data_IF_365799847468
#
_entry.id   IF_365799847468
#
_cell.length_a   1.000
_cell.length_b   1.000
_cell.length_c   1.000
_cell.angle_alpha   90.00
_cell.angle_beta   90.00
_cell.angle_gamma   90.00
#
_symmetry.space_group_name_H-M   'P 1'
#
loop_
_entity.id
_entity.type
_entity.pdbx_description
1 polymer ?
#
# COMPACT_ATOMS: atom_id res chain seq x y z
N UNK A 1 14.65 11.90 -25.99
CA UNK A 1 13.53 11.89 -24.56
C UNK A 1 12.42 13.21 -25.13
N UNK A 2 11.30 12.29 -25.60
CA UNK A 2 10.21 13.62 -26.49
C UNK A 2 9.24 14.03 -25.12
N UNK A 3 10.06 15.37 -25.11
CA UNK A 3 9.59 16.33 -23.87
C UNK A 3 8.18 17.22 -23.85
N UNK A 4 7.01 16.22 -24.03
CA UNK A 4 5.86 17.18 -24.57
C UNK A 4 4.79 15.72 -23.84
N UNK A 5 4.01 16.44 -22.99
CA UNK A 5 2.84 15.78 -22.15
C UNK A 5 1.68 15.18 -22.45
N UNK A 6 2.14 14.54 -24.09
CA UNK A 6 1.45 13.99 -24.97
C UNK A 6 1.86 12.80 -24.96
N UNK A 7 3.12 12.35 -24.12
CA UNK A 7 3.41 11.25 -23.91
C UNK A 7 3.37 10.26 -22.84
N UNK A 8 1.98 10.09 -22.64
CA UNK A 8 1.55 9.69 -21.59
C UNK A 8 0.85 8.11 -21.75
N UNK A 9 1.70 7.14 -21.52
CA UNK A 9 1.72 5.57 -21.68
C UNK A 9 0.19 5.10 -21.10
N UNK A 10 0.11 6.27 -19.97
CA UNK A 10 -1.41 6.10 -18.98
C UNK A 10 -2.74 6.18 -19.49
N UNK A 11 -2.67 7.21 -20.59
CA UNK A 11 -3.87 7.63 -21.52
C UNK A 11 -4.61 6.67 -22.05
N UNK A 12 -3.74 5.47 -22.57
CA UNK A 12 -3.85 3.98 -23.05
C UNK A 12 -4.98 2.98 -22.18
N UNK A 13 -4.39 3.65 -20.99
CA UNK A 13 -5.45 2.21 -19.37
C UNK A 13 -5.72 3.57 -18.99
N UNK A 14 -7.44 2.94 -19.09
CA UNK A 14 -8.49 3.28 -18.72
C UNK A 14 -8.96 1.91 -17.71
N UNK A 15 -9.45 2.80 -16.54
CA UNK A 15 -9.91 2.11 -15.10
C UNK A 15 -11.49 3.01 -15.12
N UNK A 16 -12.58 2.02 -15.08
CA UNK A 16 -13.66 2.54 -14.66
C UNK A 16 -13.98 3.11 -13.38
N UNK A 17 -15.21 3.38 -13.03
CA UNK A 17 -15.46 3.53 -11.80
C UNK A 17 -16.39 1.72 -11.34
N UNK A 18 -16.18 1.31 -10.30
CA UNK A 18 -16.83 -0.07 -10.05
C UNK A 18 -18.62 0.39 -10.10
N UNK A 19 -19.30 -1.02 -10.11
CA UNK A 19 -20.68 -0.95 -10.14
C UNK A 19 -20.53 -0.55 -8.58
N UNK A 20 -21.89 -0.32 -8.28
CA UNK A 20 -22.62 0.83 -6.95
C UNK A 20 -22.49 -0.75 -6.10
N UNK A 21 -22.04 -0.62 -4.78
CA UNK A 21 -21.76 -1.99 -3.88
C UNK A 21 -23.03 -1.93 -2.73
N UNK A 22 -23.79 -2.34 -2.14
CA UNK A 22 -24.33 -2.54 -0.74
C UNK A 22 -23.98 -2.26 0.26
N UNK A 23 -25.04 -1.24 1.57
CA UNK A 23 -24.72 -0.61 2.63
C UNK A 23 -23.84 -1.64 3.17
N UNK A 24 -24.62 -3.02 3.53
CA UNK A 24 -24.19 -4.46 3.80
C UNK A 24 -22.71 -4.88 3.96
N UNK A 25 -21.85 -4.52 2.64
CA UNK A 25 -20.52 -4.21 2.71
C UNK A 25 -20.01 -3.80 3.29
N UNK A 26 -20.41 -2.50 3.66
CA UNK A 26 -19.99 -1.69 4.71
C UNK A 26 -19.42 -2.03 5.79
N UNK A 27 -18.43 -1.82 6.49
CA UNK A 27 -17.99 -1.88 8.08
C UNK A 27 -17.19 -1.14 8.82
N UNK A 28 -17.59 -0.59 10.16
CA UNK A 28 -16.34 0.37 10.97
C UNK A 28 -15.31 -0.63 11.40
N UNK A 29 -14.21 -0.74 10.49
CA UNK A 29 -12.63 -1.21 10.75
C UNK A 29 -12.00 0.27 11.99
N UNK A 30 -11.44 -0.74 13.06
CA UNK A 30 -10.61 -0.44 13.87
C UNK A 30 -8.79 0.29 13.52
N UNK A 31 -8.06 1.20 13.22
CA UNK A 31 -7.27 1.28 13.38
C UNK A 31 -6.23 0.54 14.39
N UNK A 32 -5.48 -0.16 14.04
CA UNK A 32 -4.50 -1.09 14.56
C UNK A 32 -3.17 -0.62 13.75
N UNK A 33 -2.18 0.17 14.93
CA UNK A 33 -0.99 0.16 14.38
C UNK A 33 -0.27 -1.23 15.29
N UNK A 34 0.61 -2.25 13.99
CA UNK A 34 1.60 -3.17 14.68
C UNK A 34 2.84 -2.82 14.65
N UNK A 35 3.92 -3.60 15.75
CA UNK A 35 4.93 -2.46 15.46
C UNK A 35 6.09 -3.90 15.12
N UNK A 36 7.14 -3.64 15.09
CA UNK A 36 8.36 -4.71 14.41
C UNK A 36 8.42 -6.17 15.28
N UNK A 37 7.78 -6.04 16.85
CA UNK A 37 7.69 -7.10 17.59
C UNK A 37 6.28 -7.76 17.22
N UNK A 38 5.14 -7.18 16.52
CA UNK A 38 4.19 -8.15 16.46
C UNK A 38 3.32 -7.51 17.12
N UNK A 39 3.56 -6.16 18.16
CA UNK A 39 2.25 -5.87 19.10
C UNK A 39 1.62 -4.56 18.05
N UNK A 40 0.39 -5.51 18.53
CA UNK A 40 -0.92 -4.59 17.83
C UNK A 40 -1.39 -3.55 19.30
N UNK A 41 -1.68 -2.18 18.75
CA UNK A 41 -2.02 -0.98 19.16
C UNK A 41 -3.31 -0.56 18.44
N UNK A 42 -4.74 -0.84 18.93
CA UNK A 42 -5.34 -0.19 18.39
C UNK A 42 -5.85 1.07 19.06
N UNK A 43 -6.12 2.58 17.79
CA UNK A 43 -5.89 3.74 17.94
C UNK A 43 -7.47 4.19 18.28
N UNK A 44 -7.97 4.80 19.03
CA UNK A 44 -9.03 5.18 19.05
C UNK A 44 -10.10 6.04 17.20
N UNK A 45 -9.73 5.89 16.62
CA UNK A 45 -9.64 6.31 15.04
C UNK A 45 -10.58 4.32 14.39
N UNK A 46 -11.80 5.03 14.13
CA UNK A 46 -13.13 4.47 13.45
C UNK A 46 -12.74 4.99 11.85
N UNK A 47 -12.88 3.56 11.08
CA UNK A 47 -13.01 4.11 9.63
C UNK A 47 -14.21 3.09 9.14
N UNK A 48 -15.09 3.89 8.39
CA UNK A 48 -15.92 3.29 7.24
C UNK A 48 -15.31 2.58 5.96
N UNK A 49 -15.32 1.47 5.85
CA UNK A 49 -14.34 0.28 4.91
C UNK A 49 -15.38 -0.38 4.61
N UNK A 50 -14.59 -1.55 3.72
CA UNK A 50 -15.18 -2.37 2.73
C UNK A 50 -14.95 -3.50 3.69
N UNK A 51 -15.90 -4.65 3.98
CA UNK A 51 -16.15 -5.97 4.87
C UNK A 51 -15.19 -7.02 3.79
N UNK A 52 -14.19 -7.77 4.52
CA UNK A 52 -13.42 -8.69 3.74
C UNK A 52 -14.06 -9.40 3.64
N UNK A 53 -13.71 -9.70 1.97
CA UNK A 53 -14.34 -10.87 0.70
C UNK A 53 -15.65 -9.81 0.44
N UNK A 54 -15.97 -8.69 0.15
CA UNK A 54 -16.59 -7.78 -0.69
C UNK A 54 -15.90 -8.05 -1.79
N UNK A 55 -16.85 -8.34 -2.84
CA UNK A 55 -16.24 -8.92 -4.51
C UNK A 55 -16.53 -7.17 -4.96
N UNK A 56 -15.64 -6.31 -5.98
CA UNK A 56 -15.58 -4.98 -6.60
C UNK A 56 -15.48 -5.21 -8.05
N UNK A 57 -16.34 -5.27 -8.70
CA UNK A 57 -16.54 -5.10 -10.12
C UNK A 57 -16.05 -4.04 -10.90
N UNK A 58 -15.27 -3.92 -11.92
CA UNK A 58 -14.84 -2.77 -12.74
C UNK A 58 -14.29 -3.49 -14.21
N UNK A 59 -14.00 -2.22 -14.98
CA UNK A 59 -13.19 -2.53 -16.50
C UNK A 59 -12.21 -1.83 -16.06
N UNK A 60 -10.98 -2.16 -17.13
CA UNK A 60 -9.93 -2.03 -17.12
C UNK A 60 -9.98 -1.97 -18.61
N UNK A 61 -9.68 -0.95 -19.51
CA UNK A 61 -9.54 -1.20 -21.24
C UNK A 61 -8.14 -0.86 -21.30
N UNK A 62 -7.97 -0.91 -22.12
CA UNK A 62 -6.29 -0.89 -22.79
C UNK A 62 -6.51 -0.36 -24.30
N UNK A 63 -6.46 0.77 -24.94
CA UNK A 63 -6.00 1.56 -25.80
C UNK A 63 -4.76 1.05 -26.82
N UNK A 64 -4.65 0.09 -27.55
CA UNK A 64 -3.52 -0.40 -28.16
C UNK A 64 -2.68 0.56 -29.46
N UNK A 65 -3.53 1.89 -29.54
CA UNK A 65 -3.05 2.80 -30.40
C UNK A 65 -2.65 3.56 -29.31
N UNK A 66 -2.70 3.73 -28.15
CA UNK A 66 -1.74 4.48 -27.50
C UNK A 66 -0.86 4.38 -26.51
N UNK A 67 -0.92 2.92 -26.20
CA UNK A 67 0.05 2.45 -25.06
C UNK A 67 0.58 0.59 -25.71
N UNK A 68 2.06 0.08 -25.32
CA UNK A 68 2.22 -0.89 -25.41
C UNK A 68 1.85 -1.78 -23.73
N UNK A 69 1.18 -1.13 -22.90
CA UNK A 69 1.09 -2.20 -21.87
C UNK A 69 -0.13 -3.23 -22.16
N UNK A 70 0.45 -4.21 -21.33
CA UNK A 70 -0.50 -5.27 -21.36
C UNK A 70 -0.90 -5.71 -20.04
N UNK A 71 -2.00 -6.33 -20.40
CA UNK A 71 -2.72 -7.34 -19.13
C UNK A 71 -1.46 -8.31 -18.59
N UNK A 72 -0.47 -8.40 -18.94
CA UNK A 72 0.60 -9.19 -18.42
C UNK A 72 1.67 -8.26 -17.75
N UNK A 73 1.97 -7.23 -18.01
CA UNK A 73 2.85 -6.06 -17.65
C UNK A 73 1.97 -5.10 -16.34
N UNK A 74 1.08 -5.54 -16.52
CA UNK A 74 0.35 -4.97 -15.04
C UNK A 74 0.47 -5.93 -14.13
N UNK A 75 -0.32 -7.67 -14.26
CA UNK A 75 0.21 -8.92 -13.61
C UNK A 75 1.44 -8.76 -12.90
N UNK A 76 2.49 -8.41 -13.39
CA UNK A 76 3.64 -9.07 -13.35
C UNK A 76 4.55 -7.74 -12.69
N UNK A 77 3.84 -6.44 -12.95
CA UNK A 77 4.11 -5.05 -12.01
C UNK A 77 3.61 -4.78 -10.50
N UNK A 78 2.79 -5.87 -10.32
CA UNK A 78 2.00 -6.70 -9.27
C UNK A 78 2.69 -7.17 -8.51
N UNK A 79 3.14 -8.10 -8.87
CA UNK A 79 4.35 -9.30 -8.42
C UNK A 79 5.66 -8.94 -8.19
N UNK A 80 6.02 -7.83 -9.01
CA UNK A 80 7.24 -7.27 -8.77
C UNK A 80 7.16 -5.88 -7.09
N UNK A 81 5.93 -5.59 -7.25
CA UNK A 81 5.61 -4.88 -6.04
C UNK A 81 5.24 -5.35 -4.95
N UNK A 82 4.88 -6.33 -4.73
CA UNK A 82 4.50 -7.37 -3.83
C UNK A 82 6.23 -8.12 -3.11
N UNK A 83 6.91 -7.96 -4.08
CA UNK A 83 8.09 -9.28 -3.94
C UNK A 83 8.94 -7.74 -3.37
N UNK A 84 9.22 -6.42 -3.83
CA UNK A 84 9.58 -5.33 -2.89
C UNK A 84 8.85 -4.86 -1.55
N UNK A 85 7.76 -4.68 -1.44
CA UNK A 85 7.04 -4.53 -0.80
C UNK A 85 7.46 -5.39 0.53
N UNK A 86 7.35 -6.63 0.63
CA UNK A 86 7.71 -7.64 1.63
C UNK A 86 9.21 -7.49 1.85
N UNK A 87 10.34 -7.39 0.82
CA UNK A 87 11.73 -7.60 1.23
C UNK A 87 12.12 -6.15 1.65
N UNK A 88 11.43 -5.24 1.27
CA UNK A 88 11.58 -3.86 1.95
C UNK A 88 11.07 -3.56 3.00
N UNK A 89 9.93 -3.91 3.10
CA UNK A 89 9.25 -3.45 4.38
C UNK A 89 8.69 -4.50 5.26
N UNK A 90 7.30 -5.22 4.72
CA UNK A 90 6.86 -5.79 5.60
C UNK A 90 7.55 -7.30 6.12
N UNK A 91 8.56 -7.81 5.95
CA UNK A 91 9.41 -8.94 6.33
C UNK A 91 10.21 -8.19 7.64
N UNK A 92 9.98 -7.21 7.95
CA UNK A 92 10.63 -6.26 9.12
C UNK A 92 9.78 -6.46 10.19
N UNK A 93 8.59 -6.60 10.22
CA UNK A 93 7.53 -6.82 11.13
C UNK A 93 6.86 -8.51 11.63
N UNK A 94 7.12 -8.66 13.11
CA UNK A 94 7.11 -9.95 13.18
C UNK A 94 6.03 -10.84 13.27
N UNK A 95 5.62 -11.65 12.45
CA UNK A 95 4.33 -13.08 12.10
C UNK A 95 3.61 -12.32 10.35
N UNK A 96 4.59 -11.50 9.72
CA UNK A 96 3.91 -11.15 8.58
C UNK A 96 4.33 -12.23 7.49
N UNK A 97 3.71 -12.37 6.22
CA UNK A 97 3.94 -13.17 5.30
C UNK A 97 4.17 -12.63 4.07
N UNK A 98 4.63 -13.07 3.06
CA UNK A 98 4.69 -12.39 1.65
C UNK A 98 3.41 -12.59 1.06
N UNK A 99 3.10 -11.56 0.49
CA UNK A 99 1.50 -10.96 -0.04
C UNK A 99 1.55 -11.98 -0.73
N UNK A 100 -0.12 -12.47 -0.83
CA UNK A 100 -0.36 -13.38 -2.16
C UNK A 100 -0.53 -13.02 -3.87
N UNK A 101 0.05 -13.73 -4.55
CA UNK A 101 -0.46 -13.56 -5.79
C UNK A 101 -1.80 -12.98 -6.24
N UNK A 102 -1.07 -11.52 -7.50
CA UNK A 102 -2.58 -10.02 -7.44
C UNK A 102 -2.93 -9.74 -6.31
N UNK A 103 -2.09 -9.64 -5.03
CA UNK A 103 -2.40 -8.51 -3.93
C UNK A 103 -2.11 -7.14 -4.62
N UNK A 104 -3.12 -6.37 -4.34
CA UNK A 104 -2.76 -5.02 -4.78
C UNK A 104 -3.24 -4.35 -3.08
N UNK A 105 -2.84 -2.87 -2.98
CA UNK A 105 -3.07 -2.22 -1.83
C UNK A 105 -3.74 -0.65 -2.18
N UNK A 106 -5.00 -0.58 -1.74
CA UNK A 106 -6.04 0.15 -2.29
C UNK A 106 -6.04 1.42 -0.93
N UNK A 107 -6.53 2.77 -0.91
CA UNK A 107 -6.84 3.32 0.10
C UNK A 107 -5.95 4.22 0.94
N UNK A 108 -5.93 5.04 1.31
CA UNK A 108 -5.12 5.92 1.88
C UNK A 108 -4.91 5.25 3.74
N UNK A 109 -5.73 4.41 3.75
CA UNK A 109 -5.49 3.32 5.22
C UNK A 109 -4.15 2.70 5.00
N UNK A 110 -3.19 2.03 4.26
CA UNK A 110 -2.33 1.01 3.76
C UNK A 110 -0.77 1.32 3.94
N UNK A 111 -0.83 2.70 4.45
CA UNK A 111 0.27 3.23 4.68
C UNK A 111 1.39 3.67 3.91
N UNK A 112 2.37 4.46 4.16
CA UNK A 112 3.36 4.61 3.27
C UNK A 112 4.26 3.73 2.14
N UNK A 113 4.68 2.72 2.63
CA UNK A 113 5.57 2.32 1.60
C UNK A 113 4.61 1.28 0.05
N UNK A 114 2.96 0.85 0.52
CA UNK A 114 2.08 1.29 -0.40
C UNK A 114 1.79 2.49 -1.49
N UNK A 115 1.99 3.45 -1.08
CA UNK A 115 1.66 4.83 -1.78
C UNK A 115 2.65 5.88 -2.34
N UNK A 116 3.99 5.05 -2.43
CA UNK A 116 4.95 5.44 -2.55
C UNK A 116 6.40 5.19 -3.58
N UNK A 117 7.20 5.29 -4.15
CA UNK A 117 8.06 4.89 -5.34
C UNK A 117 9.71 4.31 -4.30
N UNK A 118 9.51 5.10 -3.20
CA UNK A 118 10.84 4.67 -2.77
C UNK A 118 11.65 3.76 -2.03
N UNK A 119 10.59 2.77 -1.67
CA UNK A 119 11.77 1.28 -1.87
C UNK A 119 12.02 0.60 -3.00
N UNK A 120 11.10 0.69 -3.90
CA UNK A 120 10.99 0.34 -5.47
C UNK A 120 12.14 0.80 -5.91
N UNK A 121 12.95 2.12 -5.45
CA UNK A 121 13.59 2.83 -6.64
C UNK A 121 15.28 2.33 -5.71
N UNK A 122 15.06 2.63 -4.31
CA UNK A 122 16.63 2.23 -3.81
C UNK A 122 16.61 1.21 -2.86
N UNK A 123 16.20 0.44 -2.63
CA UNK A 123 15.98 -0.93 -1.87
C UNK A 123 16.05 -0.41 -0.71
N UNK A 124 15.73 -1.25 -0.08
CA UNK A 124 16.13 -1.36 1.74
C UNK A 124 17.17 -0.69 2.25
N UNK A 125 18.44 -0.84 1.43
CA UNK A 125 19.49 -0.06 2.05
C UNK A 125 19.73 1.34 2.36
N UNK A 126 19.02 2.16 0.79
CA UNK A 126 19.21 3.15 0.29
C UNK A 126 17.87 4.30 0.63
N UNK A 127 16.87 3.37 1.00
CA UNK A 127 15.37 3.86 1.19
C UNK A 127 15.50 3.96 2.29
N UNK A 128 15.76 3.81 3.26
CA UNK A 128 15.46 3.70 5.00
C UNK A 128 15.54 5.29 5.24
N UNK A 129 17.08 5.43 5.41
CA UNK A 129 17.92 6.85 5.63
C UNK A 129 16.78 7.59 4.67
N UNK A 130 16.46 7.60 3.04
CA UNK A 130 16.05 8.49 2.71
C UNK A 130 14.80 8.99 2.72
N UNK A 131 13.74 7.65 3.46
CA UNK A 131 12.30 7.80 3.85
C UNK A 131 12.38 8.74 5.64
N UNK A 132 13.48 7.98 6.09
CA UNK A 132 13.50 8.94 7.48
C UNK A 132 13.60 10.14 6.95
N UNK A 133 14.38 10.85 6.04
CA UNK A 133 15.08 12.16 5.96
C UNK A 133 13.61 12.88 4.80
N UNK A 134 12.86 11.93 4.45
CA UNK A 134 11.59 12.77 4.08
C UNK A 134 10.54 13.38 5.37
N UNK A 135 10.34 12.14 5.93
CA UNK A 135 9.57 12.32 6.99
C UNK A 135 10.28 13.73 8.17
N UNK A 136 11.61 13.57 8.13
CA UNK A 136 11.99 14.78 8.69
C UNK A 136 11.69 16.61 8.34
N UNK A 137 11.80 16.33 6.83
CA UNK A 137 11.67 17.43 6.12
C UNK A 137 10.01 17.66 5.78
N UNK A 138 9.04 16.98 5.99
CA UNK A 138 7.86 17.24 5.56
C UNK A 138 7.09 17.00 6.64
N UNK A 139 7.05 16.42 7.69
CA UNK A 139 6.43 16.52 9.11
C UNK A 139 6.65 17.19 10.06
N UNK A 140 5.74 17.63 10.66
CA UNK A 140 6.08 18.52 11.78
C UNK A 140 6.76 17.81 13.01
N UNK A 141 7.76 18.73 13.48
CA UNK A 141 8.70 18.27 14.51
C UNK A 141 8.02 17.51 15.76
N UNK A 142 6.75 18.23 16.51
CA UNK A 142 6.16 17.58 17.26
C UNK A 142 6.04 15.92 16.87
N UNK A 143 5.58 15.96 15.76
CA UNK A 143 5.00 14.82 14.87
C UNK A 143 5.78 13.47 15.01
N UNK A 144 7.37 13.77 14.34
CA UNK A 144 8.10 13.55 14.09
C UNK A 144 8.78 12.49 15.44
N UNK A 145 9.06 13.64 16.69
CA UNK A 145 9.64 12.18 17.60
C UNK A 145 8.97 12.10 18.38
N UNK A 146 6.86 12.19 18.07
CA UNK A 146 6.25 11.81 19.07
C UNK A 146 5.91 10.43 18.40
N UNK A 147 6.38 9.94 17.37
CA UNK A 147 6.38 8.85 16.39
C UNK A 147 7.67 8.11 16.47
N UNK A 148 8.89 8.83 16.98
CA UNK A 148 10.36 8.37 17.46
C UNK A 148 10.90 8.07 16.17
N UNK A 149 10.35 8.66 14.59
CA UNK A 149 10.97 8.52 13.40
C UNK A 149 12.76 8.68 13.74
N UNK A 150 13.14 8.96 14.39
CA UNK A 150 14.87 9.36 14.62
C UNK A 150 15.16 7.58 14.83
N UNK A 151 15.00 6.81 15.01
CA UNK A 151 15.22 5.64 15.33
C UNK A 151 15.57 4.56 14.04
N UNK A 152 14.17 5.16 12.88
CA UNK A 152 14.03 4.50 11.71
C UNK A 152 15.18 3.82 11.57
N UNK A 153 16.24 4.98 11.12
CA UNK A 153 17.70 4.42 10.50
C UNK A 153 18.29 3.09 11.86
N UNK A 154 18.42 3.16 12.67
CA UNK A 154 19.08 1.84 13.54
C UNK A 154 18.15 1.23 13.46
N UNK A 155 16.76 0.92 13.29
CA UNK A 155 15.88 -0.19 13.18
C UNK A 155 16.08 -0.56 11.79
N UNK A 156 16.25 -0.04 10.82
CA UNK A 156 16.60 -0.44 9.53
C UNK A 156 15.70 -0.82 8.71
N UNK A 157 14.39 -0.01 8.94
CA UNK A 157 13.02 0.09 8.45
C UNK A 157 12.74 1.74 8.97
N UNK A 158 11.57 2.34 7.86
CA UNK A 158 10.96 3.54 7.76
C UNK A 158 9.59 3.36 7.17
N UNK A 159 8.52 3.65 7.20
CA UNK A 159 8.08 3.74 8.90
C UNK A 159 8.46 2.40 9.73
N UNK A 160 8.99 2.71 11.20
CA UNK A 160 8.47 0.94 11.49
C UNK A 160 7.00 0.29 12.28
N UNK A 161 5.70 1.24 11.62
CA UNK A 161 4.65 0.82 12.35
C UNK A 161 3.90 0.02 10.49
N UNK A 162 3.34 -1.00 11.15
CA UNK A 162 2.44 -1.88 9.69
C UNK A 162 1.18 -0.99 9.92
N UNK A 163 0.21 -1.34 9.12
CA UNK A 163 -1.14 -0.67 8.95
C UNK A 163 -2.42 -1.48 8.62
N UNK A 164 -3.41 -1.86 10.23
CA UNK A 164 -3.99 -2.48 9.92
C UNK A 164 -5.01 -2.72 10.22
N UNK A 165 -5.99 -3.24 10.20
CA UNK A 165 -7.80 -2.72 10.68
C UNK A 165 -8.17 -4.14 11.37
N UNK A 166 -9.12 -4.45 12.63
CA UNK A 166 -9.59 -5.42 13.73
C UNK A 166 -11.22 -5.46 12.76
N UNK A 167 -11.50 -6.67 12.66
CA UNK A 167 -13.07 -6.69 12.48
C UNK A 167 -13.45 -7.78 12.87
N UNK A 168 -14.67 -7.68 14.03
CA UNK A 168 -14.86 -8.78 14.53
C UNK A 168 -13.96 -9.64 15.59
N UNK A 169 -12.35 -9.94 16.12
CA UNK A 169 -11.31 -9.82 16.29
C UNK A 169 -10.51 -10.64 15.78
N UNK A 170 -10.74 -10.47 14.27
CA UNK A 170 -9.79 -10.49 13.18
C UNK A 170 -9.04 -9.35 12.76
N UNK A 171 -7.53 -9.46 12.73
CA UNK A 171 -6.82 -8.53 12.36
C UNK A 171 -6.29 -8.33 10.46
N UNK A 172 -6.50 -7.82 10.07
CA UNK A 172 -6.08 -7.46 8.64
C UNK A 172 -5.20 -6.29 8.71
N UNK A 173 -4.50 -6.72 7.12
CA UNK A 173 -3.68 -5.39 7.01
C UNK A 173 -5.02 -4.63 5.97
N UNK A 174 -4.40 -3.05 6.36
CA UNK A 174 -5.43 -2.06 5.77
C UNK A 174 -5.62 -2.05 4.30
N UNK A 175 -6.39 -2.42 3.82
CA UNK A 175 -6.21 -1.65 2.10
C UNK A 175 -5.88 -2.89 1.17
N UNK A 176 -5.16 -4.20 1.74
CA UNK A 176 -5.53 -5.48 1.24
C UNK A 176 -6.71 -5.45 0.36
N UNK A 177 -6.15 -6.04 -1.08
CA UNK A 177 -7.39 -6.16 -2.07
C UNK A 177 -6.41 -7.47 -2.87
N UNK A 178 -7.01 -8.50 -3.51
CA UNK A 178 -7.00 -9.44 -4.58
C UNK A 178 -7.35 -8.33 -5.95
N UNK A 179 -6.53 -8.66 -6.76
CA UNK A 179 -6.90 -8.68 -8.23
C UNK A 179 -7.61 -9.88 -9.12
N UNK A 180 -8.20 -9.56 -9.76
CA UNK A 180 -8.43 -10.85 -10.90
C UNK A 180 -9.19 -10.64 -11.70
N UNK A 181 -8.53 -10.97 -12.82
CA UNK A 181 -8.86 -10.75 -14.10
C UNK A 181 -9.87 -11.87 -14.93
N UNK A 182 -11.27 -11.35 -15.02
CA UNK A 182 -12.66 -12.45 -15.48
C UNK A 182 -12.51 -12.28 -16.77
#
# INVERSE_FOLDING_TARGET
MPSNAVNDELSGLVVSDSKPLELSNLMLGQKVDVTLSGKEMSLPILRECLKHGTKIDFTISIDATKTDLTKEDISKSIELFNENYYECFLSAFAGTKKPESNAVYLGGGSGFATKTVIYPLYGKKAGVPLVSTIFKKTMNDKIYKKHVHESDVDLGISPHIAKYTENSSALFEMGLCRLEFI
#
